data_IF_874726507276
#
_entry.id   IF_874726507276
#
_cell.length_a   1.000
_cell.length_b   1.000
_cell.length_c   1.000
_cell.angle_alpha   90.00
_cell.angle_beta   90.00
_cell.angle_gamma   90.00
#
_symmetry.space_group_name_H-M   'P 1'
#
loop_
_entity.id
_entity.type
_entity.pdbx_description
1 polymer ?
#
# COMPACT_ATOMS: atom_id res chain seq x y z
N UNK A 1 -13.24 6.48 5.66
CA UNK A 1 -12.44 5.51 4.35
C UNK A 1 -12.07 3.98 5.35
N UNK A 2 -12.94 3.45 4.79
CA UNK A 2 -12.39 1.81 5.18
C UNK A 2 -12.24 1.24 4.01
N UNK A 3 -11.01 0.48 4.12
CA UNK A 3 -10.18 0.02 3.15
C UNK A 3 -10.20 -1.80 3.23
N UNK A 4 -10.72 -2.18 2.27
CA UNK A 4 -10.39 -3.71 2.49
C UNK A 4 -9.32 -4.07 1.98
N UNK A 5 -8.66 -5.02 3.16
CA UNK A 5 -6.66 -5.75 2.73
C UNK A 5 -7.36 -7.01 1.72
N UNK A 6 -6.00 -6.57 0.48
CA UNK A 6 -5.96 -7.21 -0.60
C UNK A 6 -5.34 -8.42 0.03
N UNK A 7 -5.19 -9.53 0.11
CA UNK A 7 -4.68 -10.91 0.51
C UNK A 7 -4.79 -11.72 -0.35
N UNK A 8 -3.80 -12.71 -0.91
CA UNK A 8 -4.07 -14.56 -1.87
C UNK A 8 -4.83 -15.05 -0.77
N UNK A 9 -6.04 -14.92 -1.68
CA UNK A 9 -7.05 -15.94 -1.11
C UNK A 9 -6.80 -17.44 -1.07
N UNK A 10 -7.13 -18.04 0.16
CA UNK A 10 -7.29 -19.65 -0.29
C UNK A 10 -8.93 -20.33 0.12
N UNK A 11 -9.51 -19.50 0.34
CA UNK A 11 -11.11 -19.94 0.38
C UNK A 11 -11.40 -19.27 -0.33
N UNK A 12 -13.04 -19.64 -0.97
CA UNK A 12 -14.25 -19.23 -1.53
C UNK A 12 -14.84 -17.90 -1.09
N UNK A 13 -14.88 -17.47 0.13
CA UNK A 13 -15.38 -16.72 0.64
C UNK A 13 -14.11 -15.88 0.74
N UNK A 14 -12.93 -16.10 0.50
CA UNK A 14 -12.19 -14.81 0.45
C UNK A 14 -12.02 -14.36 -0.75
N UNK A 15 -12.12 -15.27 -2.01
CA UNK A 15 -12.71 -14.33 -3.06
C UNK A 15 -13.68 -13.80 -3.67
N UNK A 16 -14.77 -14.12 -2.61
CA UNK A 16 -15.81 -12.95 -2.40
C UNK A 16 -15.28 -11.63 -1.70
N UNK A 17 -14.35 -11.87 -1.18
CA UNK A 17 -13.76 -10.62 -0.22
C UNK A 17 -12.57 -10.17 -1.35
N UNK A 18 -12.01 -10.28 -1.95
CA UNK A 18 -11.05 -9.99 -3.21
C UNK A 18 -12.01 -9.10 -4.01
N UNK A 19 -13.15 -9.44 -4.76
CA UNK A 19 -13.95 -9.21 -5.63
C UNK A 19 -14.33 -7.66 -5.31
N UNK A 20 -15.21 -7.83 -3.32
CA UNK A 20 -15.35 -6.86 -3.21
C UNK A 20 -14.47 -5.59 -3.15
N UNK A 21 -13.11 -6.17 -2.59
CA UNK A 21 -11.84 -5.53 -2.10
C UNK A 21 -11.50 -4.68 -3.69
N UNK A 22 -11.79 -4.97 -4.79
CA UNK A 22 -11.39 -4.32 -6.00
C UNK A 22 -12.76 -3.39 -6.63
N UNK A 23 -13.85 -3.95 -6.42
CA UNK A 23 -15.15 -2.66 -6.28
C UNK A 23 -14.81 -1.32 -5.27
N UNK A 24 -14.74 -1.68 -4.02
CA UNK A 24 -14.03 -0.47 -3.61
C UNK A 24 -13.03 0.70 -4.07
N UNK A 25 -11.86 -0.61 -4.51
CA UNK A 25 -10.73 0.05 -5.46
C UNK A 25 -11.00 1.32 -6.11
N UNK A 26 -12.09 0.47 -7.21
CA UNK A 26 -12.28 1.68 -8.22
C UNK A 26 -13.33 2.41 -8.28
N UNK A 27 -13.55 2.65 -6.53
CA UNK A 27 -14.52 3.73 -6.22
C UNK A 27 -13.57 4.90 -5.30
N UNK A 28 -12.40 4.36 -4.88
CA UNK A 28 -11.40 5.12 -4.37
C UNK A 28 -10.72 5.95 -4.75
N UNK A 29 -10.76 7.10 -4.05
CA UNK A 29 -9.44 8.18 -4.13
C UNK A 29 -8.27 8.22 -4.79
N UNK A 30 -7.78 7.25 -3.46
CA UNK A 30 -6.31 6.32 -3.58
C UNK A 30 -6.33 5.12 -3.04
N UNK A 31 -5.43 4.63 -3.42
CA UNK A 31 -5.11 3.36 -3.01
C UNK A 31 -3.49 3.12 -1.66
N UNK A 32 -3.60 2.56 -0.84
CA UNK A 32 -3.02 2.23 0.15
C UNK A 32 -2.33 0.79 -0.12
N UNK A 33 -1.43 0.70 -0.83
CA UNK A 33 -0.29 -0.64 -0.82
C UNK A 33 0.53 -0.84 0.24
N UNK A 34 0.13 -1.48 1.33
CA UNK A 34 0.69 -2.09 1.96
C UNK A 34 2.01 -3.33 1.94
N UNK A 35 2.95 -2.89 2.07
CA UNK A 35 4.00 -3.93 1.87
C UNK A 35 4.77 -4.43 2.60
N UNK A 36 4.93 -6.02 3.29
CA UNK A 36 5.70 -6.26 4.14
C UNK A 36 7.50 -6.38 3.92
N UNK A 37 8.02 -5.23 4.45
CA UNK A 37 9.25 -5.04 4.19
C UNK A 37 10.04 -6.21 4.10
N UNK A 38 10.19 -7.06 5.15
CA UNK A 38 10.59 -8.22 5.66
C UNK A 38 10.90 -9.11 4.15
N UNK A 39 9.85 -9.07 3.23
CA UNK A 39 9.22 -10.57 2.44
C UNK A 39 10.16 -9.82 0.86
N UNK A 40 10.18 -8.71 0.73
CA UNK A 40 11.00 -8.11 -0.57
C UNK A 40 11.83 -6.81 -0.38
N UNK A 41 13.12 -6.61 -1.27
CA UNK A 41 13.43 -5.65 -1.16
C UNK A 41 13.20 -4.81 -2.36
N UNK A 42 12.19 -5.24 -3.66
CA UNK A 42 11.36 -4.36 -4.36
C UNK A 42 10.60 -3.44 -3.75
N UNK A 43 11.10 -2.05 -4.04
CA UNK A 43 10.27 -0.54 -3.75
C UNK A 43 9.04 -0.42 -5.09
N UNK A 44 9.46 -0.68 -6.03
CA UNK A 44 8.60 -0.10 -6.87
C UNK A 44 7.29 -1.28 -6.98
N UNK A 45 6.21 -0.56 -6.54
CA UNK A 45 4.86 -1.66 -6.85
C UNK A 45 4.79 -2.28 -8.26
N UNK A 46 5.20 -2.02 -9.11
CA UNK A 46 5.13 -2.98 -10.18
C UNK A 46 5.71 -4.27 -9.82
N UNK A 47 7.22 -4.06 -9.63
CA UNK A 47 8.16 -5.12 -9.17
C UNK A 47 7.63 -6.01 -8.15
N UNK A 48 6.57 -5.75 -7.58
CA UNK A 48 6.06 -6.36 -5.81
C UNK A 48 4.86 -7.15 -6.21
N UNK A 49 3.96 -6.33 -6.89
CA UNK A 49 3.00 -7.66 -7.67
C UNK A 49 2.67 -6.34 -8.82
N UNK A 50 3.02 -7.00 -10.56
CA UNK A 50 2.81 -6.30 -11.51
C UNK A 50 1.30 -6.44 -11.63
N UNK A 51 0.51 -7.41 -11.59
CA UNK A 51 -0.87 -8.11 -11.56
C UNK A 51 -1.79 -7.05 -11.03
N UNK A 52 -1.41 -6.96 -9.47
CA UNK A 52 -2.35 -5.60 -9.63
C UNK A 52 -2.47 -3.91 -9.80
N UNK A 53 -0.70 -3.69 -9.99
CA UNK A 53 -0.45 -2.38 -10.66
C UNK A 53 -1.24 -2.44 -11.88
N UNK A 54 -1.17 -3.79 -12.94
CA UNK A 54 -1.54 -3.21 -14.19
C UNK A 54 -3.42 -3.57 -14.48
N UNK A 55 -3.76 -3.98 -13.37
CA UNK A 55 -5.28 -4.05 -12.89
C UNK A 55 -6.20 -2.46 -12.45
N UNK A 56 -5.11 -1.65 -11.61
CA UNK A 56 -5.71 -0.24 -11.06
C UNK A 56 -5.93 0.18 -11.99
N UNK A 57 -6.71 1.43 -11.83
CA UNK A 57 -7.47 2.09 -12.74
C UNK A 57 -6.06 3.25 -13.28
N UNK A 58 -5.97 3.72 -14.10
CA UNK A 58 -4.67 4.48 -14.71
C UNK A 58 -4.20 6.15 -14.25
N UNK A 59 -5.05 6.49 -13.41
CA UNK A 59 -5.37 7.58 -13.03
C UNK A 59 -5.34 7.72 -11.12
N UNK A 60 -5.64 6.44 -10.90
CA UNK A 60 -5.61 6.18 -9.52
C UNK A 60 -4.35 6.37 -8.90
N UNK A 61 -4.14 7.53 -7.82
CA UNK A 61 -2.84 7.68 -6.82
C UNK A 61 -2.56 6.00 -5.95
N UNK A 62 -1.80 5.82 -5.97
CA UNK A 62 -1.06 4.75 -4.87
C UNK A 62 -0.30 5.44 -3.78
N UNK A 63 -0.49 4.52 -3.25
CA UNK A 63 0.87 4.64 -2.08
C UNK A 63 1.33 3.70 -1.36
N UNK A 64 2.90 3.61 -1.84
CA UNK A 64 3.34 2.09 -1.66
C UNK A 64 3.70 2.35 0.24
N UNK A 65 3.51 1.88 1.18
CA UNK A 65 3.45 1.57 2.38
C UNK A 65 4.58 -0.14 2.99
N UNK A 66 5.65 0.62 2.76
CA UNK A 66 6.61 -0.79 3.49
C UNK A 66 6.44 -0.56 4.85
N UNK A 67 5.72 -1.73 5.27
CA UNK A 67 6.10 -1.76 6.83
C UNK A 67 7.09 -2.94 7.29
N UNK A 68 7.29 -2.83 8.59
CA UNK A 68 8.09 -3.27 9.69
C UNK A 68 9.66 -3.00 9.51
N UNK A 69 9.79 -1.56 9.42
CA UNK A 69 10.97 -0.96 9.10
C UNK A 69 11.95 -1.17 10.43
N UNK A 70 10.99 -1.71 11.28
CA UNK A 70 11.89 -2.34 12.84
C UNK A 70 12.65 -3.38 12.68
N UNK A 71 11.98 -3.74 11.78
CA UNK A 71 12.83 -5.65 11.51
C UNK A 71 13.85 -5.23 10.08
N UNK A 72 13.58 -4.65 9.06
CA UNK A 72 14.35 -4.31 7.95
C UNK A 72 15.72 -3.72 8.03
N UNK A 73 15.18 -2.28 9.23
CA UNK A 73 16.31 -1.59 9.57
C UNK A 73 16.57 -0.76 8.09
N UNK A 74 15.24 -0.25 7.48
CA UNK A 74 14.98 0.93 6.73
C UNK A 74 15.04 2.46 6.93
N UNK A 75 15.58 3.21 6.10
CA UNK A 75 15.28 4.59 6.49
C UNK A 75 13.84 4.99 7.04
N UNK A 76 13.29 5.64 7.98
CA UNK A 76 11.57 5.63 8.17
C UNK A 76 11.54 7.20 7.04
N UNK A 77 10.47 7.20 7.03
CA UNK A 77 9.96 8.37 5.84
C UNK A 77 9.16 8.27 4.78
N UNK A 78 8.90 9.35 4.29
CA UNK A 78 8.53 9.29 2.58
C UNK A 78 9.17 9.27 1.70
N UNK A 79 9.46 9.20 0.31
CA UNK A 79 10.30 9.29 -0.90
C UNK A 79 8.92 8.64 -2.20
N UNK A 80 10.06 9.29 -3.23
CA UNK A 80 9.00 8.73 -4.35
C UNK A 80 9.78 7.56 -5.32
N UNK A 81 8.97 6.82 -5.79
CA UNK A 81 9.65 5.21 -6.40
C UNK A 81 8.35 5.73 -7.74
N UNK A 82 9.19 5.70 -8.88
CA UNK A 82 8.35 5.98 -10.52
C UNK A 82 7.43 6.57 -10.60
N UNK A 83 7.08 7.92 -9.89
CA UNK A 83 6.00 8.55 -9.69
C UNK A 83 4.82 8.07 -8.67
N UNK A 84 5.18 7.16 -7.87
CA UNK A 84 4.35 6.25 -6.68
C UNK A 84 5.03 6.95 -5.51
N UNK A 85 4.18 7.35 -4.27
CA UNK A 85 5.12 8.07 -3.04
C UNK A 85 4.83 6.77 -2.26
N UNK A 86 6.14 7.22 -1.67
CA UNK A 86 6.51 5.67 -1.12
C UNK A 86 6.93 6.22 0.32
N UNK A 87 5.79 5.12 1.38
CA UNK A 87 6.09 5.17 3.26
C UNK A 87 6.83 4.47 3.57
N UNK A 88 7.79 4.45 4.34
CA UNK A 88 8.71 3.67 5.34
C UNK A 88 8.15 3.58 6.16
N UNK A 89 7.65 2.31 7.40
CA UNK A 89 7.27 2.65 8.53
C UNK A 89 7.30 1.14 9.32
N UNK A 90 7.04 1.59 11.02
CA UNK A 90 6.71 0.33 11.26
C UNK A 90 5.69 0.81 12.16
N UNK A 91 4.63 -0.16 11.35
CA UNK A 91 3.21 -0.26 12.47
C UNK A 91 2.85 -1.29 13.88
N UNK A 92 3.82 -1.54 14.00
CA UNK A 92 4.36 -2.22 15.28
C UNK A 92 4.46 -1.27 16.65
N UNK A 93 5.77 -0.76 15.83
CA UNK A 93 6.58 0.37 16.90
C UNK A 93 5.68 1.68 16.95
N UNK A 94 4.87 2.37 16.04
CA UNK A 94 4.10 3.26 15.32
C UNK A 94 5.25 4.56 15.11
N UNK A 95 6.44 4.06 14.69
CA UNK A 95 7.05 4.72 13.88
C UNK A 95 7.13 5.00 12.67
N UNK A 96 6.85 6.74 12.15
CA UNK A 96 6.52 7.05 10.76
C UNK A 96 4.99 6.91 10.36
N UNK A 97 4.48 6.65 11.23
CA UNK A 97 2.66 6.60 10.67
C UNK A 97 2.17 7.81 10.91
N UNK A 98 3.03 9.31 11.62
CA UNK A 98 3.15 10.67 11.56
C UNK A 98 3.23 11.03 9.90
N UNK A 99 4.26 10.35 9.44
CA UNK A 99 4.51 10.70 7.92
C UNK A 99 3.27 10.29 7.68
N UNK A 100 3.04 9.06 7.55
CA UNK A 100 1.87 8.59 6.60
C UNK A 100 0.58 9.29 6.75
N UNK A 101 0.08 9.85 7.56
CA UNK A 101 -0.84 10.28 8.27
C UNK A 101 -1.38 11.67 7.30
N UNK A 102 -0.02 12.70 7.77
CA UNK A 102 0.57 14.38 7.14
C UNK A 102 0.15 14.06 5.36
N UNK A 103 1.23 12.76 4.99
CA UNK A 103 1.08 12.77 3.66
C UNK A 103 -0.71 12.75 2.90
N UNK A 104 -1.75 11.59 3.74
CA UNK A 104 -2.50 11.22 3.71
C UNK A 104 -3.40 13.11 3.43
N UNK A 105 -3.05 13.45 4.54
CA UNK A 105 -3.72 15.10 5.07
C UNK A 105 -3.52 15.89 3.65
N UNK A 106 -2.17 15.61 3.31
CA UNK A 106 -1.94 16.52 2.25
C UNK A 106 -2.45 16.47 0.56
N UNK A 107 -2.29 14.83 0.42
CA UNK A 107 -3.45 14.01 -0.55
C UNK A 107 -4.58 14.42 -0.55
N UNK A 108 -5.00 14.32 0.25
CA UNK A 108 -6.82 14.42 0.36
C UNK A 108 -7.49 15.62 0.31
N UNK A 109 -6.30 16.79 0.74
CA UNK A 109 -7.00 18.07 1.48
C UNK A 109 -6.85 19.10 0.13
#
# INVERSE_FOLDING_TARGET
>A
IDTAGLRDASDEVERIGIERAWQEIEQADRVLFMVDGTTTDAVDPADIWPDFIARLPKNLPITVVRNKADITGETLGISEVNGHSLVRLSARTGEGIDVLRNHLKQSMG
#
